data_IF_538859950068
#
_entry.id   IF_538859950068
#
_cell.length_a   1.000
_cell.length_b   1.000
_cell.length_c   1.000
_cell.angle_alpha   90.00
_cell.angle_beta   90.00
_cell.angle_gamma   90.00
#
_symmetry.space_group_name_H-M   'P 1'
#
loop_
_entity.id
_entity.type
_entity.pdbx_description
1 polymer ?
#
# COMPACT_ATOMS: atom_id res chain seq x y z
N UNK A 1 -20.04 -1.32 -11.13
CA UNK A 1 -18.47 -1.25 -10.19
C UNK A 1 -18.53 0.19 -9.86
N UNK A 2 -18.85 1.08 -8.87
CA UNK A 2 -18.56 2.23 -8.60
C UNK A 2 -17.14 2.34 -7.70
N UNK A 3 -16.30 2.58 -8.40
CA UNK A 3 -14.68 2.36 -7.86
C UNK A 3 -14.69 4.41 -7.40
N UNK A 4 -15.12 4.61 -6.14
CA UNK A 4 -15.14 5.49 -5.56
C UNK A 4 -13.66 5.61 -4.77
N UNK A 5 -12.36 5.73 -4.76
CA UNK A 5 -11.55 6.45 -4.53
C UNK A 5 -10.37 6.79 -5.16
N UNK A 6 -11.02 7.44 -6.49
CA UNK A 6 -9.97 8.51 -6.86
C UNK A 6 -10.20 9.77 -5.94
N UNK A 7 -8.77 10.45 -5.45
CA UNK A 7 -7.69 11.05 -4.73
C UNK A 7 -7.80 10.77 -3.43
N UNK A 8 -7.21 9.80 -2.95
CA UNK A 8 -6.03 9.40 -1.53
C UNK A 8 -5.16 10.33 -1.75
N UNK A 9 -4.36 10.00 -2.69
CA UNK A 9 -2.52 10.77 -3.23
C UNK A 9 -2.82 11.86 -3.09
N UNK A 10 -3.67 12.60 -3.78
CA UNK A 10 -3.90 14.48 -3.34
C UNK A 10 -3.61 14.79 -1.47
N UNK A 11 -3.94 14.20 -1.10
CA UNK A 11 -4.73 14.40 0.29
C UNK A 11 -2.70 14.04 1.23
N UNK A 12 -2.54 13.38 0.81
CA UNK A 12 -0.91 13.17 1.15
C UNK A 12 0.49 14.25 1.19
N UNK A 13 0.60 15.09 2.31
CA UNK A 13 1.19 16.11 2.12
C UNK A 13 2.58 15.72 2.08
N UNK A 14 3.21 14.51 2.78
CA UNK A 14 4.41 14.28 2.55
C UNK A 14 4.98 12.90 2.34
N UNK A 15 6.39 12.77 2.25
CA UNK A 15 6.52 11.38 1.42
C UNK A 15 6.14 10.32 2.08
N UNK A 16 6.40 10.50 3.28
CA UNK A 16 5.82 9.58 4.29
C UNK A 16 4.31 9.15 3.80
N UNK A 17 3.91 9.99 4.14
CA UNK A 17 1.96 9.93 3.97
C UNK A 17 1.54 9.22 2.27
N UNK A 18 2.32 9.67 1.64
CA UNK A 18 2.21 9.14 0.42
C UNK A 18 3.05 7.62 0.48
N UNK A 19 3.97 7.20 0.72
CA UNK A 19 4.77 6.04 0.67
C UNK A 19 3.45 4.59 1.50
N UNK A 20 2.47 5.22 2.69
CA UNK A 20 1.83 4.89 3.51
C UNK A 20 0.68 4.69 2.36
N UNK A 21 -0.01 5.69 2.05
CA UNK A 21 -0.97 5.52 1.31
C UNK A 21 -0.74 4.22 -0.10
N UNK A 22 0.21 4.57 -1.10
CA UNK A 22 0.50 3.61 -2.03
C UNK A 22 1.02 1.81 -1.21
N UNK A 23 1.23 1.95 -0.02
CA UNK A 23 1.87 0.94 0.43
C UNK A 23 0.56 0.31 1.03
N UNK A 24 -0.69 0.55 1.15
CA UNK A 24 -2.00 0.55 2.24
C UNK A 24 -2.82 -0.47 0.74
N UNK A 25 -2.66 0.45 -0.29
CA UNK A 25 -3.01 0.49 -1.74
C UNK A 25 -2.58 -1.21 -2.13
N UNK A 26 -1.25 -0.96 -2.58
CA UNK A 26 -0.72 -2.70 -2.80
C UNK A 26 -1.18 -3.84 -1.88
N UNK A 27 -1.34 -3.16 -0.54
CA UNK A 27 -1.37 -3.90 0.32
C UNK A 27 -2.97 -4.94 0.26
N UNK A 28 -4.03 -3.61 -0.32
CA UNK A 28 -5.37 -4.03 -0.46
C UNK A 28 -5.66 -4.77 -1.53
N UNK A 29 -4.69 -4.42 -2.57
CA UNK A 29 -5.07 -4.81 -4.16
C UNK A 29 -4.05 -6.50 -4.27
N UNK A 30 -3.10 -6.69 -3.24
CA UNK A 30 -2.30 -7.81 -2.95
C UNK A 30 -1.68 -8.48 -4.44
N UNK A 31 -1.20 -9.68 -4.03
CA UNK A 31 0.23 -9.84 -5.13
C UNK A 31 -0.68 -9.70 -6.83
N UNK A 32 -1.77 -9.25 -6.92
CA UNK A 32 -2.22 -8.52 -8.79
C UNK A 32 -2.14 -7.16 -8.83
N UNK A 33 -1.48 -6.23 -8.00
CA UNK A 33 -1.90 -5.38 -8.09
C UNK A 33 -0.19 -4.46 -8.87
N UNK A 34 -1.43 -4.31 -10.02
CA UNK A 34 -0.31 -3.48 -11.38
C UNK A 34 -0.08 -2.05 -11.07
N UNK A 35 0.64 -1.56 -11.78
CA UNK A 35 0.94 0.04 -11.71
C UNK A 35 -0.17 0.69 -12.13
N UNK A 36 -1.04 0.65 -13.14
CA UNK A 36 -1.75 0.85 -13.64
C UNK A 36 -2.90 0.70 -13.10
N UNK A 37 -2.98 -0.44 -12.16
CA UNK A 37 -4.31 -0.75 -10.76
C UNK A 37 -3.72 0.61 -9.70
N UNK A 38 -2.81 0.73 -9.06
CA UNK A 38 -2.58 1.80 -8.07
C UNK A 38 -2.67 3.30 -8.70
N UNK A 39 -2.11 3.53 -10.27
CA UNK A 39 -2.61 4.87 -10.76
C UNK A 39 -3.93 5.02 -10.88
N UNK A 40 -4.57 3.88 -11.34
CA UNK A 40 -6.39 4.08 -11.08
C UNK A 40 -6.88 4.28 -9.90
N UNK A 41 -6.38 3.80 -8.63
CA UNK A 41 -6.99 4.14 -7.47
C UNK A 41 -6.78 5.22 -6.74
N UNK A 42 -5.37 5.31 -6.69
CA UNK A 42 -4.26 6.88 -6.17
C UNK A 42 -4.83 8.17 -7.09
N UNK A 43 -4.67 8.38 -8.36
CA UNK A 43 -4.86 9.65 -8.98
C UNK A 43 -3.31 9.89 -9.58
N UNK A 44 -2.36 9.04 -9.57
CA UNK A 44 -1.13 9.30 -9.28
C UNK A 44 -0.16 9.30 -11.24
N UNK A 45 0.98 10.04 -11.24
CA UNK A 45 1.65 10.11 -12.03
C UNK A 45 2.47 8.60 -11.93
N UNK A 46 3.59 7.99 -13.12
CA UNK A 46 4.66 7.00 -13.16
C UNK A 46 5.87 7.60 -12.37
N UNK A 47 5.92 9.16 -12.28
CA UNK A 47 7.25 9.51 -11.44
C UNK A 47 6.89 9.57 -10.13
N UNK A 48 5.75 10.48 -10.33
CA UNK A 48 5.51 10.07 -8.50
C UNK A 48 5.35 8.61 -7.75
N UNK A 49 5.20 7.27 -8.94
CA UNK A 49 4.82 6.34 -8.36
C UNK A 49 6.17 5.21 -8.00
N UNK A 50 7.09 5.75 -9.23
CA UNK A 50 8.48 5.64 -8.97
C UNK A 50 9.20 6.35 -8.08
N UNK A 51 8.95 7.16 -7.12
CA UNK A 51 9.63 7.45 -6.29
C UNK A 51 9.30 7.38 -4.77
N UNK A 52 8.33 6.42 -4.86
CA UNK A 52 7.71 5.66 -3.81
C UNK A 52 7.11 4.68 -3.17
N UNK A 53 7.59 3.71 -4.70
CA UNK A 53 7.26 2.57 -5.18
C UNK A 53 7.63 1.30 -4.13
N UNK A 54 9.13 2.13 -4.07
CA UNK A 54 10.28 1.03 -3.06
C UNK A 54 10.18 1.12 -1.99
N UNK A 55 10.09 2.39 -1.08
CA UNK A 55 9.26 2.71 0.32
C UNK A 55 8.11 2.04 0.57
N UNK A 56 7.00 1.95 -0.28
CA UNK A 56 5.69 1.08 -0.25
C UNK A 56 5.86 -0.39 -0.30
N UNK A 57 6.70 -0.60 -0.99
CA UNK A 57 6.91 -1.71 -0.86
C UNK A 57 7.46 -2.63 -0.08
N UNK A 58 8.28 -2.03 1.20
CA UNK A 58 9.00 -2.10 2.43
C UNK A 58 7.73 -2.14 3.12
N UNK A 59 7.21 -1.05 3.39
CA UNK A 59 5.81 -0.76 4.06
C UNK A 59 4.94 -2.03 4.00
N UNK A 60 4.31 -2.30 2.67
CA UNK A 60 2.92 -3.30 2.76
C UNK A 60 3.76 -4.50 2.90
N UNK A 61 4.91 -5.03 2.69
CA UNK A 61 5.94 -5.82 3.43
C UNK A 61 5.97 -6.04 4.68
N UNK A 62 6.74 -4.91 6.09
CA UNK A 62 6.48 -4.75 7.20
C UNK A 62 5.12 -4.56 7.57
N UNK A 63 4.07 -4.18 7.13
CA UNK A 63 2.80 -4.15 7.44
C UNK A 63 2.38 -5.44 7.55
N UNK A 64 2.21 -6.46 6.34
CA UNK A 64 1.90 -7.91 6.46
C UNK A 64 2.87 -8.30 7.49
N UNK A 65 3.99 -8.53 7.63
CA UNK A 65 4.58 -9.01 8.29
C UNK A 65 4.38 -9.12 9.72
N UNK A 66 4.00 -7.70 10.19
CA UNK A 66 3.65 -7.04 11.29
C UNK A 66 2.14 -8.14 11.78
N UNK A 67 1.37 -8.00 10.45
CA UNK A 67 -0.26 -8.58 10.68
C UNK A 67 0.12 -10.28 10.48
N UNK A 68 0.68 -10.91 10.22
CA UNK A 68 1.59 -12.01 10.47
C UNK A 68 2.29 -12.35 12.06
N UNK A 69 2.57 -11.54 12.54
CA UNK A 69 3.09 -11.57 14.09
C UNK A 69 1.95 -11.70 14.75
N UNK A 70 0.88 -10.58 14.55
CA UNK A 70 0.09 -10.26 15.10
C UNK A 70 -1.43 -11.20 15.36
N UNK A 71 -1.28 -12.13 13.97
CA UNK A 71 -2.54 -13.13 14.03
C UNK A 71 -1.87 -14.30 14.08
N UNK A 72 -0.47 -14.87 14.57
CA UNK A 72 -0.14 -16.11 15.10
C UNK A 72 -0.45 -15.93 16.57
N UNK A 73 -1.61 -16.42 16.93
CA UNK A 73 -1.72 -16.78 18.09
C UNK A 73 -0.51 -17.12 18.75
N UNK A 74 -0.32 -16.97 20.67
CA UNK A 74 0.58 -17.60 20.81
C UNK A 74 -0.04 -18.74 21.45
N UNK A 75 -0.17 -20.09 20.20
CA UNK A 75 -0.58 -21.24 20.34
C UNK A 75 -0.02 -22.46 19.83
N UNK A 76 1.57 -21.97 20.03
CA UNK A 76 2.16 -23.43 20.03
C UNK A 76 3.02 -23.49 20.65
N UNK A 77 3.46 -23.56 21.78
CA UNK A 77 4.48 -24.12 22.18
C UNK A 77 3.98 -25.03 23.28
N UNK A 78 3.96 -26.76 22.71
CA UNK A 78 3.33 -27.69 23.56
C UNK A 78 4.86 -28.32 24.58
#
# INVERSE_FOLDING_TARGET
>A
MRVQNHSAYPQCRNRDEQVACVGEAMRRLGEGCTRQDLKNCLGITDSQLESVVDDARAYAVEASTTQTRATVPARRAA
#
